data_IF_373869581665
#
_entry.id   IF_373869581665
#
_cell.length_a   1.000
_cell.length_b   1.000
_cell.length_c   1.000
_cell.angle_alpha   90.00
_cell.angle_beta   90.00
_cell.angle_gamma   90.00
#
_symmetry.space_group_name_H-M   'P 1'
#
loop_
_entity.id
_entity.type
_entity.pdbx_description
1 polymer ?
#
# COMPACT_ATOMS: atom_id res chain seq x y z
N UNK A 1 1.24 -43.58 18.34
CA UNK A 1 2.84 -43.15 18.51
C UNK A 1 3.33 -41.61 17.41
N UNK A 2 2.72 -41.64 16.49
CA UNK A 2 2.83 -40.33 15.41
C UNK A 2 2.27 -39.65 15.26
N UNK A 3 0.89 -39.32 16.53
CA UNK A 3 0.02 -38.36 16.16
C UNK A 3 0.59 -36.97 17.26
N UNK A 4 1.42 -37.20 17.90
CA UNK A 4 1.79 -36.85 18.80
C UNK A 4 2.87 -34.81 18.78
N UNK A 5 3.48 -35.28 17.21
CA UNK A 5 4.69 -34.40 17.18
C UNK A 5 3.70 -33.21 16.49
N UNK A 6 2.87 -33.24 15.97
CA UNK A 6 1.97 -32.28 15.31
C UNK A 6 1.87 -30.94 16.36
N UNK A 7 1.89 -31.16 17.38
CA UNK A 7 1.16 -30.42 18.99
C UNK A 7 1.93 -29.61 19.85
N UNK A 8 3.41 -29.36 18.76
CA UNK A 8 4.17 -27.55 19.28
C UNK A 8 4.56 -27.05 18.64
N UNK A 9 3.94 -25.60 18.22
CA UNK A 9 5.08 -24.69 17.97
C UNK A 9 3.98 -23.26 18.29
N UNK A 10 4.92 -23.07 20.04
CA UNK A 10 3.83 -21.44 20.02
C UNK A 10 4.24 -20.95 19.08
N UNK A 11 3.33 -19.99 18.17
CA UNK A 11 3.10 -19.26 17.56
C UNK A 11 3.76 -17.55 17.70
N UNK A 12 5.18 -17.91 18.16
CA UNK A 12 5.16 -16.35 18.65
C UNK A 12 5.58 -16.08 17.45
N UNK A 13 4.83 -14.88 16.49
CA UNK A 13 5.59 -14.28 15.18
C UNK A 13 6.97 -13.82 15.42
N UNK A 14 7.79 -13.57 15.54
CA UNK A 14 9.61 -12.82 16.04
C UNK A 14 9.43 -11.80 15.48
N UNK A 15 9.57 -10.96 16.55
CA UNK A 15 9.80 -9.27 16.46
C UNK A 15 9.70 -8.20 15.35
N UNK A 16 10.60 -9.40 14.45
CA UNK A 16 11.55 -8.85 13.53
C UNK A 16 10.28 -8.81 12.19
N UNK A 17 9.52 -9.67 12.04
CA UNK A 17 8.43 -10.23 10.82
C UNK A 17 7.21 -8.73 11.62
N UNK A 18 7.12 -8.42 12.71
CA UNK A 18 6.30 -7.50 13.29
C UNK A 18 6.82 -6.42 12.31
N UNK A 19 7.88 -5.79 12.95
CA UNK A 19 8.24 -4.49 12.58
C UNK A 19 9.40 -4.44 11.22
N UNK A 20 8.86 -5.37 10.53
CA UNK A 20 8.53 -5.79 8.65
C UNK A 20 7.65 -5.40 8.12
N UNK A 21 6.71 -5.75 9.24
CA UNK A 21 4.96 -5.41 8.12
C UNK A 21 4.59 -3.99 8.69
N UNK A 22 5.41 -3.49 10.03
CA UNK A 22 4.69 -2.06 10.47
C UNK A 22 5.80 -1.61 9.37
N UNK A 23 7.01 -1.47 9.40
CA UNK A 23 7.56 -0.60 8.19
C UNK A 23 7.57 -0.44 7.07
N UNK A 24 6.77 -1.43 6.33
CA UNK A 24 6.08 -1.71 5.04
C UNK A 24 4.91 -0.94 5.27
N UNK A 25 4.35 -0.67 6.07
CA UNK A 25 3.35 -0.22 6.21
C UNK A 25 3.64 1.35 6.16
N UNK A 26 4.42 1.62 7.01
CA UNK A 26 4.97 3.15 6.82
C UNK A 26 5.50 3.73 5.39
N UNK A 27 5.99 2.87 4.70
CA UNK A 27 6.24 2.91 2.92
C UNK A 27 5.44 3.20 2.18
N UNK A 28 3.84 2.35 2.38
CA UNK A 28 2.68 2.66 1.77
C UNK A 28 2.36 4.00 2.01
N UNK A 29 2.26 4.30 3.29
CA UNK A 29 1.57 5.50 3.74
C UNK A 29 2.81 6.90 3.15
N UNK A 30 3.84 6.31 3.22
CA UNK A 30 4.93 7.42 2.64
C UNK A 30 4.58 7.92 0.98
N UNK A 31 4.34 6.50 0.23
CA UNK A 31 3.39 6.43 -1.11
C UNK A 31 2.64 7.02 -1.59
N UNK A 32 1.37 6.78 -0.54
CA UNK A 32 0.33 7.43 -0.30
C UNK A 32 0.52 9.18 -0.27
N UNK A 33 0.98 9.50 0.50
CA UNK A 33 1.64 10.78 0.43
C UNK A 33 2.35 11.37 -0.64
N UNK A 34 3.30 10.98 -1.44
CA UNK A 34 4.30 10.83 -2.32
C UNK A 34 2.97 11.52 -3.59
N UNK A 35 2.42 10.71 -3.87
CA UNK A 35 1.10 10.76 -4.68
C UNK A 35 -0.45 11.72 -4.63
N UNK A 36 -0.14 11.75 -3.71
CA UNK A 36 -1.17 13.01 -2.80
C UNK A 36 -0.43 14.23 -3.05
N UNK A 37 0.38 14.29 -2.93
CA UNK A 37 1.13 15.70 -3.31
C UNK A 37 1.90 15.75 -4.56
N UNK A 38 1.86 15.18 -5.57
CA UNK A 38 2.13 14.79 -6.83
C UNK A 38 0.65 14.98 -7.45
N UNK A 39 -0.39 15.22 -7.15
CA UNK A 39 -1.83 15.50 -7.47
C UNK A 39 -1.73 16.97 -7.23
N UNK A 40 -1.92 17.01 -5.61
CA UNK A 40 -1.66 19.16 -5.80
C UNK A 40 -0.54 19.71 -6.44
N UNK A 41 0.43 19.37 -6.93
CA UNK A 41 1.16 19.62 -7.80
C UNK A 41 1.04 19.77 -9.29
N UNK A 42 0.28 18.68 -9.53
CA UNK A 42 -0.35 18.74 -10.86
C UNK A 42 -1.31 19.57 -10.62
N UNK A 43 -2.57 19.61 -10.35
CA UNK A 43 -3.81 20.56 -10.19
C UNK A 43 -2.88 22.24 -10.19
N UNK A 44 -1.83 22.52 -9.96
CA UNK A 44 -1.41 24.19 -9.65
C UNK A 44 -0.89 24.37 -11.15
N UNK A 45 -0.61 23.27 -12.05
CA UNK A 45 -0.13 23.13 -13.61
C UNK A 45 -1.09 23.58 -14.49
N UNK A 46 -0.62 24.27 -15.36
CA UNK A 46 -2.01 24.48 -16.44
C UNK A 46 -2.46 23.35 -17.52
N UNK A 47 -3.74 23.12 -17.25
CA UNK A 47 -4.16 22.32 -18.28
C UNK A 47 -4.53 20.89 -17.87
N UNK A 48 -4.30 20.30 -16.46
CA UNK A 48 -3.85 19.07 -16.15
C UNK A 48 -5.07 17.95 -15.72
N UNK A 49 -6.51 19.41 -16.04
CA UNK A 49 -7.35 18.50 -15.31
C UNK A 49 -7.91 18.92 -13.86
N UNK A 50 -9.00 18.46 -13.49
CA UNK A 50 -9.93 19.12 -12.25
C UNK A 50 -10.14 17.93 -11.66
N UNK A 51 -10.19 17.48 -9.84
CA UNK A 51 -10.12 16.92 -9.17
C UNK A 51 -11.68 17.21 -8.50
N UNK A 52 -13.31 16.92 -8.57
CA UNK A 52 -14.21 17.66 -7.88
C UNK A 52 -14.50 16.45 -6.87
N UNK A 53 -14.78 17.60 -5.81
CA UNK A 53 -14.87 17.02 -4.74
C UNK A 53 -13.53 17.41 -3.38
N UNK A 54 -12.69 17.84 -4.17
CA UNK A 54 -11.40 17.92 -3.35
C UNK A 54 -11.05 19.56 -3.28
N UNK A 55 -11.03 19.85 -1.57
CA UNK A 55 -10.48 20.94 -1.25
C UNK A 55 -9.89 21.44 -0.99
N UNK A 56 -8.99 20.90 0.08
CA UNK A 56 -7.94 20.56 0.37
C UNK A 56 -6.62 19.94 0.52
N UNK A 57 -5.48 19.53 0.49
CA UNK A 57 -4.29 18.35 0.62
C UNK A 57 -5.00 17.36 0.90
N UNK A 58 -5.06 17.44 2.18
CA UNK A 58 -5.83 15.96 2.88
C UNK A 58 -6.86 15.31 2.03
N UNK A 59 -7.29 15.97 1.35
CA UNK A 59 -8.69 15.65 0.58
C UNK A 59 -7.94 15.03 -0.53
N UNK A 60 -6.58 15.56 -1.12
CA UNK A 60 -5.96 14.94 -2.46
C UNK A 60 -5.22 13.54 -1.42
N UNK A 61 -4.59 13.68 -0.67
CA UNK A 61 -4.22 12.31 0.01
C UNK A 61 -4.98 11.10 0.64
N UNK A 62 -6.52 11.90 0.82
CA UNK A 62 -6.95 10.80 0.84
C UNK A 62 -7.84 9.98 -0.63
N UNK A 63 -7.84 11.11 -1.63
CA UNK A 63 -7.85 10.45 -2.90
C UNK A 63 -7.05 9.66 -3.35
N UNK A 64 -5.79 10.12 -2.97
CA UNK A 64 -4.63 9.12 -3.64
C UNK A 64 -4.86 7.95 -2.38
N UNK A 65 -4.95 7.50 -1.43
CA UNK A 65 -5.18 6.40 -0.81
C UNK A 65 -6.03 5.85 -1.13
N UNK A 66 -6.99 6.44 -1.35
CA UNK A 66 -8.29 5.32 -2.21
C UNK A 66 -8.14 4.45 -3.62
N UNK A 67 -7.57 5.58 -4.42
CA UNK A 67 -6.77 4.86 -5.46
C UNK A 67 -5.71 4.04 -5.80
N UNK A 68 -4.69 4.10 -4.27
CA UNK A 68 -3.37 3.58 -4.19
C UNK A 68 -3.92 1.85 -3.54
N UNK A 69 -4.88 2.19 -2.67
CA UNK A 69 -5.22 0.88 -2.27
C UNK A 69 -6.25 0.32 -3.19
N UNK A 70 -6.96 0.59 -4.44
CA UNK A 70 -7.81 0.17 -5.27
C UNK A 70 -9.02 0.24 -4.70
N UNK A 71 -9.58 0.53 -3.76
CA UNK A 71 -11.06 0.75 -3.21
C UNK A 71 -12.27 1.87 -3.66
N UNK A 72 -11.73 3.32 -3.61
CA UNK A 72 -12.34 3.24 -5.05
C UNK A 72 -13.83 4.23 -4.70
N UNK A 73 -13.60 5.11 -3.76
CA UNK A 73 -15.14 5.84 -3.24
C UNK A 73 -15.30 7.07 -4.01
N UNK A 74 -16.18 7.38 -4.64
CA UNK A 74 -17.01 8.19 -5.76
C UNK A 74 -17.29 9.45 -5.00
N UNK A 75 -16.39 9.94 -4.08
CA UNK A 75 -16.58 11.08 -3.34
C UNK A 75 -16.03 12.42 -3.99
N UNK A 76 -14.72 11.85 -4.42
CA UNK A 76 -13.90 12.72 -5.05
C UNK A 76 -13.92 11.95 -7.01
N UNK A 77 -14.27 13.24 -7.72
CA UNK A 77 -13.84 12.67 -9.09
C UNK A 77 -12.66 12.90 -9.61
N UNK A 78 -11.70 12.38 -10.39
CA UNK A 78 -10.96 12.83 -11.65
C UNK A 78 -11.28 13.43 -12.88
N UNK A 79 -11.06 14.49 -13.73
CA UNK A 79 -11.31 14.72 -14.94
C UNK A 79 -10.49 14.99 -15.73
N UNK A 80 -10.05 14.97 -17.21
CA UNK A 80 -8.89 15.84 -17.40
C UNK A 80 -7.91 14.41 -17.80
N UNK A 81 -6.94 15.40 -17.83
CA UNK A 81 -5.78 14.18 -18.55
C UNK A 81 -4.93 13.66 -16.62
N UNK A 82 -5.48 14.23 -15.62
CA UNK A 82 -4.75 14.24 -14.69
C UNK A 82 -5.51 12.51 -14.23
N UNK A 83 -6.21 11.78 -14.89
CA UNK A 83 -6.75 10.68 -14.82
C UNK A 83 -5.87 9.60 -15.52
N UNK A 84 -5.01 9.99 -16.47
CA UNK A 84 -3.87 8.94 -16.55
C UNK A 84 -3.04 8.59 -15.21
N UNK A 85 -2.16 9.85 -14.07
CA UNK A 85 -1.48 9.89 -12.72
C UNK A 85 -2.57 8.73 -12.38
N UNK A 86 -4.64 8.92 -12.17
CA UNK A 86 -5.16 8.29 -11.74
C UNK A 86 -4.87 6.68 -11.45
N UNK A 87 -5.16 6.65 -12.79
CA UNK A 87 -4.90 4.66 -13.32
C UNK A 87 -3.10 4.46 -13.20
N UNK A 88 -2.37 5.28 -13.22
CA UNK A 88 -0.96 4.55 -13.15
C UNK A 88 -0.63 4.19 -11.28
N UNK A 89 -1.33 5.61 -10.62
CA UNK A 89 -1.03 5.31 -9.11
C UNK A 89 -1.74 3.64 -8.65
N UNK A 90 -2.72 4.07 -8.90
CA UNK A 90 -4.09 2.00 -8.86
C UNK A 90 -3.48 1.08 -9.08
N UNK A 91 -2.50 0.92 -10.18
CA UNK A 91 -1.50 0.20 -10.92
C UNK A 91 -0.45 -0.09 -10.20
N UNK A 92 0.08 0.79 -9.74
CA UNK A 92 1.44 0.89 -8.53
C UNK A 92 0.99 0.47 -6.95
N UNK A 93 0.03 0.73 -6.69
CA UNK A 93 -0.06 0.65 -5.49
C UNK A 93 -0.70 -0.80 -4.97
N UNK A 94 -1.60 -1.42 -6.20
CA UNK A 94 -2.01 -2.75 -6.00
C UNK A 94 -0.36 -3.68 -6.25
N UNK A 95 -0.01 -3.19 -7.18
CA UNK A 95 1.31 -4.14 -7.42
C UNK A 95 2.31 -4.27 -6.10
N UNK A 96 2.81 -3.04 -5.34
CA UNK A 96 3.81 -2.43 -4.21
C UNK A 96 2.78 -3.10 -2.98
N UNK A 97 1.44 -3.19 -3.02
CA UNK A 97 1.12 -4.28 -2.08
C UNK A 97 1.11 -5.90 -2.05
N UNK A 98 0.85 -6.09 -3.30
CA UNK A 98 0.70 -7.61 -3.90
C UNK A 98 2.65 -7.98 -3.47
N UNK A 99 3.31 -7.01 -4.22
CA UNK A 99 4.25 -7.25 -3.79
C UNK A 99 5.46 -7.70 -2.25
N UNK A 100 4.54 -6.70 -1.57
CA UNK A 100 5.00 -6.51 -0.23
C UNK A 100 4.07 -7.57 1.03
N UNK A 101 2.93 -8.32 0.29
CA UNK A 101 2.76 -9.67 1.08
C UNK A 101 3.30 -11.11 0.57
N UNK A 102 4.07 -10.77 -0.78
CA UNK A 102 5.07 -11.49 -1.26
C UNK A 102 6.45 -11.75 -0.62
N UNK A 103 6.95 -10.50 -0.37
CA UNK A 103 7.96 -10.37 0.25
C UNK A 103 7.91 -10.59 1.84
N UNK A 104 7.31 -10.51 2.05
CA UNK A 104 6.66 -10.49 4.18
C UNK A 104 6.54 -12.30 3.98
N UNK A 105 5.82 -13.02 2.92
CA UNK A 105 5.63 -14.13 3.10
C UNK A 105 7.25 -14.95 2.43
N UNK A 106 7.94 -14.24 1.98
CA UNK A 106 9.06 -15.12 2.14
C UNK A 106 10.23 -15.32 2.80
N UNK A 107 10.22 -13.89 3.79
CA UNK A 107 10.58 -13.26 4.97
C UNK A 107 10.57 -14.69 6.25
N UNK A 108 9.01 -14.74 6.08
CA UNK A 108 8.58 -15.61 7.08
C UNK A 108 9.23 -17.28 6.52
N UNK A 109 9.18 -17.60 5.62
CA UNK A 109 9.50 -18.72 5.00
C UNK A 109 10.96 -19.13 5.39
N UNK A 110 11.70 -18.20 5.15
CA UNK A 110 13.09 -18.32 5.61
C UNK A 110 13.72 -18.79 6.54
N UNK A 111 12.47 -17.81 7.23
CA UNK A 111 12.88 -17.59 9.15
C UNK A 111 11.98 -18.80 9.62
N UNK A 112 11.50 -19.94 8.97
CA UNK A 112 10.74 -21.11 9.50
C UNK A 112 12.22 -22.31 8.96
N UNK A 113 12.40 -21.93 8.10
CA UNK A 113 13.72 -23.36 7.38
C UNK A 113 14.93 -22.85 8.62
N UNK A 114 15.26 -21.94 8.64
CA UNK A 114 16.78 -21.66 9.85
C UNK A 114 16.33 -21.74 10.83
N UNK A 115 15.03 -21.90 11.61
CA UNK A 115 14.44 -22.70 12.97
C UNK A 115 14.46 -23.90 12.88
N UNK A 116 14.75 -24.70 11.61
CA UNK A 116 14.24 -25.99 11.37
C UNK A 116 15.76 -26.74 11.57
N UNK A 117 16.84 -26.43 11.02
CA UNK A 117 18.06 -26.89 10.67
C UNK A 117 19.00 -26.71 12.48
#
# INVERSE_FOLDING_TARGET
MLQRLYAREPRYMPRRILFCVLGLLCVHVAEIWIFGLGYYALLHAADSGALAGADNLLDLVFFSAMVYTTVGFAEITPSGPIRFLTGMEALSGLALIAWSASFTYFQMHNYWRSNLD
#
